data_IF_834998972511
#
_entry.id   IF_834998972511
#
_cell.length_a   1.000
_cell.length_b   1.000
_cell.length_c   1.000
_cell.angle_alpha   90.00
_cell.angle_beta   90.00
_cell.angle_gamma   90.00
#
_symmetry.space_group_name_H-M   'P 1'
#
loop_
_entity.id
_entity.type
_entity.pdbx_description
1 polymer ?
#
# COMPACT_ATOMS: atom_id res chain seq x y z
N UNK A 1 -37.10 -37.18 62.09
CA UNK A 1 -36.97 -37.70 60.40
C UNK A 1 -36.63 -37.09 58.90
N UNK A 2 -36.29 -37.43 58.22
CA UNK A 2 -35.97 -36.83 57.23
C UNK A 2 -36.35 -35.59 56.23
N UNK A 3 -35.73 -34.35 55.60
CA UNK A 3 -34.57 -34.49 54.52
C UNK A 3 -34.94 -33.66 53.79
N UNK A 4 -33.93 -33.88 53.28
CA UNK A 4 -33.23 -32.34 51.83
C UNK A 4 -34.32 -32.05 50.77
N UNK A 5 -34.30 -30.82 50.14
CA UNK A 5 -34.43 -30.69 49.13
C UNK A 5 -34.05 -28.68 49.36
N UNK A 6 -32.30 -28.41 49.20
CA UNK A 6 -32.09 -27.70 47.45
C UNK A 6 -33.62 -26.47 47.18
N UNK A 7 -33.17 -25.18 47.28
CA UNK A 7 -33.19 -24.44 45.75
C UNK A 7 -32.28 -23.43 45.69
N UNK A 8 -31.59 -23.32 45.14
CA UNK A 8 -30.15 -22.36 44.32
C UNK A 8 -30.73 -21.20 44.19
N UNK A 9 -30.32 -20.15 44.60
CA UNK A 9 -30.99 -19.02 43.65
C UNK A 9 -29.92 -17.52 44.16
N UNK A 10 -29.12 -17.78 42.84
CA UNK A 10 -28.52 -16.87 42.83
C UNK A 10 -27.44 -15.94 43.41
N UNK A 11 -25.99 -16.59 43.26
CA UNK A 11 -25.11 -15.67 43.64
C UNK A 11 -24.77 -14.66 42.27
N UNK A 12 -25.41 -13.91 41.39
CA UNK A 12 -24.34 -13.13 40.37
C UNK A 12 -23.92 -11.84 40.92
N UNK A 13 -22.25 -12.60 42.22
CA UNK A 13 -21.93 -11.25 41.91
C UNK A 13 -20.71 -11.10 40.31
N UNK A 14 -21.50 -9.94 40.01
CA UNK A 14 -20.77 -9.63 38.58
C UNK A 14 -19.17 -9.28 39.06
N UNK A 15 -18.51 -10.03 39.00
CA UNK A 15 -16.91 -9.58 38.51
C UNK A 15 -16.97 -9.28 36.80
N UNK A 16 -17.09 -7.84 37.16
CA UNK A 16 -16.39 -7.05 36.02
C UNK A 16 -15.36 -7.11 35.94
N UNK A 17 -14.42 -8.18 34.77
CA UNK A 17 -12.77 -8.04 35.21
C UNK A 17 -12.69 -6.23 34.43
N UNK A 18 -12.33 -5.67 35.18
CA UNK A 18 -11.66 -4.26 35.39
C UNK A 18 -10.37 -4.90 34.06
N UNK A 19 -10.97 -4.95 32.62
CA UNK A 19 -9.86 -4.73 31.77
C UNK A 19 -9.23 -3.82 31.96
N UNK A 20 -8.15 -4.04 32.07
CA UNK A 20 -6.72 -2.58 32.28
C UNK A 20 -6.44 -1.94 30.95
N UNK A 21 -7.21 -1.07 31.33
CA UNK A 21 -6.87 0.29 30.21
C UNK A 21 -5.48 0.15 30.53
N UNK A 22 -4.59 -0.76 29.72
CA UNK A 22 -3.33 -0.72 29.51
C UNK A 22 -3.46 0.56 28.51
N UNK A 23 -3.47 1.52 29.08
CA UNK A 23 -2.99 3.07 28.51
C UNK A 23 -1.89 2.98 27.90
N UNK A 24 -1.74 2.46 26.66
CA UNK A 24 -0.69 2.64 26.19
C UNK A 24 -0.42 4.16 25.23
N UNK A 25 0.21 5.06 26.13
CA UNK A 25 0.63 6.42 26.14
C UNK A 25 1.43 6.21 24.98
N UNK A 26 0.48 6.06 23.66
CA UNK A 26 1.80 6.64 22.33
C UNK A 26 1.70 8.04 22.60
N UNK A 27 2.63 8.43 23.03
CA UNK A 27 3.02 10.18 22.91
C UNK A 27 2.07 10.37 21.50
N UNK A 28 1.53 10.77 21.03
CA UNK A 28 0.95 11.32 19.93
C UNK A 28 1.85 12.67 19.56
N UNK A 29 3.26 12.40 18.73
CA UNK A 29 3.59 13.57 18.47
C UNK A 29 2.88 14.05 17.01
N UNK A 30 2.17 14.98 17.67
CA UNK A 30 1.50 15.69 16.41
C UNK A 30 2.16 16.02 15.63
N UNK A 31 2.23 15.87 14.16
CA UNK A 31 2.90 16.20 13.69
C UNK A 31 2.67 17.76 13.29
N UNK A 32 3.26 18.55 12.90
CA UNK A 32 2.72 19.91 13.00
C UNK A 32 2.57 20.45 11.88
N UNK A 33 2.53 19.30 10.57
CA UNK A 33 2.50 20.15 9.09
C UNK A 33 1.19 19.47 8.26
N UNK A 34 0.79 20.12 7.06
CA UNK A 34 -0.35 19.39 6.62
C UNK A 34 0.58 18.60 5.70
N UNK A 35 -0.42 17.39 5.36
CA UNK A 35 0.23 16.48 4.18
C UNK A 35 0.41 16.85 2.78
N UNK A 36 1.37 16.49 2.52
CA UNK A 36 1.78 17.31 1.11
C UNK A 36 0.84 16.33 0.28
N UNK A 37 0.10 15.32 0.60
CA UNK A 37 -1.00 14.98 -0.30
C UNK A 37 -1.63 13.98 0.30
N UNK A 38 -3.56 13.90 0.31
CA UNK A 38 -4.51 13.48 1.10
C UNK A 38 -4.24 11.90 0.18
N UNK A 39 -3.72 10.38 0.81
CA UNK A 39 -4.07 9.12 0.46
C UNK A 39 -5.38 8.40 0.35
N UNK A 40 -6.44 9.44 0.65
CA UNK A 40 -7.95 9.37 0.74
C UNK A 40 -8.19 9.16 -0.64
N UNK A 41 -7.81 10.62 -1.29
CA UNK A 41 -8.04 10.56 -3.25
C UNK A 41 -7.46 9.49 -3.72
N UNK A 42 -6.32 8.97 -3.65
CA UNK A 42 -5.72 7.66 -4.13
C UNK A 42 -6.38 6.62 -3.90
N UNK A 43 -6.94 6.26 -2.47
CA UNK A 43 -7.88 4.92 -2.37
C UNK A 43 -9.30 4.72 -3.37
N UNK A 44 -9.77 6.40 -3.29
CA UNK A 44 -10.87 6.74 -3.81
C UNK A 44 -10.93 6.41 -5.28
N UNK A 45 -9.92 7.25 -6.10
CA UNK A 45 -9.76 6.91 -7.47
C UNK A 45 -9.50 5.68 -7.89
N UNK A 46 -8.74 5.23 -7.26
CA UNK A 46 -8.14 3.50 -7.59
C UNK A 46 -9.38 2.95 -7.73
N UNK A 47 -10.22 2.79 -6.69
CA UNK A 47 -11.60 2.30 -6.73
C UNK A 47 -12.36 2.42 -7.82
N UNK A 48 -12.50 4.02 -7.94
CA UNK A 48 -13.30 4.17 -9.29
C UNK A 48 -12.66 3.34 -10.47
N UNK A 49 -11.62 3.91 -11.30
CA UNK A 49 -10.95 3.27 -11.95
C UNK A 49 -10.93 1.61 -11.99
N UNK A 50 -10.97 0.92 -10.94
CA UNK A 50 -10.83 -0.76 -11.06
C UNK A 50 -12.10 -1.26 -10.62
N UNK A 51 -13.19 -0.90 -10.60
CA UNK A 51 -14.39 -0.99 -10.26
C UNK A 51 -15.02 -2.48 -10.89
N UNK A 52 -14.53 -1.90 -12.42
CA UNK A 52 -14.90 -3.38 -13.52
C UNK A 52 -14.28 -4.34 -13.23
N UNK A 53 -12.36 -4.24 -12.88
CA UNK A 53 -11.54 -5.52 -12.99
C UNK A 53 -11.57 -6.95 -12.01
N UNK A 54 -12.00 -7.70 -12.55
CA UNK A 54 -12.04 -9.05 -11.97
C UNK A 54 -10.48 -9.26 -10.83
N UNK A 55 -10.05 -9.67 -9.72
CA UNK A 55 -8.61 -10.01 -8.80
C UNK A 55 -7.89 -10.91 -9.74
N UNK A 56 -6.72 -10.34 -10.14
CA UNK A 56 -5.69 -10.98 -10.75
C UNK A 56 -5.40 -12.13 -9.98
N UNK A 57 -5.16 -13.39 -11.28
CA UNK A 57 -4.71 -14.43 -10.59
C UNK A 57 -3.03 -14.79 -10.96
N UNK A 58 -2.54 -15.43 -10.12
CA UNK A 58 -1.14 -15.47 -9.66
C UNK A 58 -0.32 -14.47 -8.47
N UNK A 59 1.43 -14.36 -8.70
CA UNK A 59 2.00 -13.75 -7.92
C UNK A 59 2.13 -12.27 -7.87
N UNK A 60 1.75 -11.30 -6.65
CA UNK A 60 1.68 -10.49 -6.77
C UNK A 60 2.70 -9.57 -6.68
N UNK A 61 2.56 -8.61 -7.63
CA UNK A 61 3.81 -7.59 -8.19
C UNK A 61 4.10 -6.92 -6.65
N UNK A 62 3.37 -6.30 -6.08
CA UNK A 62 3.98 -5.64 -4.86
C UNK A 62 4.13 -6.71 -3.32
N UNK A 63 5.54 -6.70 -2.57
CA UNK A 63 5.45 -7.69 -1.81
C UNK A 63 4.82 -7.39 -0.37
N UNK A 64 4.61 -8.47 0.19
CA UNK A 64 3.49 -8.21 1.15
C UNK A 64 3.63 -6.98 2.31
N UNK A 65 2.38 -6.33 2.77
CA UNK A 65 2.78 -5.10 3.67
C UNK A 65 3.84 -5.36 4.40
N UNK A 66 3.84 -6.23 5.06
CA UNK A 66 4.21 -6.92 6.83
C UNK A 66 6.23 -6.58 6.44
N UNK A 67 6.38 -7.05 5.11
CA UNK A 67 7.81 -6.38 4.57
C UNK A 67 8.03 -5.41 4.28
N UNK A 68 6.93 -4.85 3.44
CA UNK A 68 7.33 -3.51 2.71
C UNK A 68 7.46 -2.87 4.04
N UNK A 69 6.93 -2.78 4.93
CA UNK A 69 6.97 -2.30 6.56
C UNK A 69 8.54 -1.75 7.15
N UNK A 70 9.51 -2.68 6.79
CA UNK A 70 10.47 -2.39 7.07
C UNK A 70 11.32 -1.80 6.41
N UNK A 71 11.04 -1.11 4.96
CA UNK A 71 10.83 -0.43 3.86
C UNK A 71 10.66 0.87 3.98
N UNK A 72 9.18 1.09 4.64
CA UNK A 72 8.55 2.25 4.61
C UNK A 72 9.85 2.88 6.35
N UNK A 73 10.01 2.19 7.39
CA UNK A 73 10.42 2.75 8.41
C UNK A 73 12.31 3.30 7.77
N UNK A 74 12.64 2.88 6.81
CA UNK A 74 13.80 3.42 6.27
C UNK A 74 13.76 4.78 5.31
N UNK A 75 13.50 6.00 5.23
CA UNK A 75 12.95 6.95 4.65
C UNK A 75 13.94 7.02 3.12
N UNK A 76 14.70 6.66 3.15
CA UNK A 76 15.45 6.66 1.58
C UNK A 76 14.80 5.77 0.93
N UNK A 77 15.16 4.20 1.51
CA UNK A 77 14.26 3.45 0.77
C UNK A 77 13.39 3.02 -0.01
N UNK A 78 12.66 3.11 1.30
CA UNK A 78 11.10 4.36 1.01
C UNK A 78 10.58 4.51 0.02
N UNK A 79 11.74 6.07 0.15
CA UNK A 79 11.48 6.76 -1.09
C UNK A 79 11.87 5.90 -2.56
N UNK A 80 13.11 5.78 -2.42
CA UNK A 80 13.49 4.64 -4.17
C UNK A 80 12.79 4.26 -4.23
N UNK A 81 12.49 3.13 -3.44
CA UNK A 81 11.30 1.63 -3.84
C UNK A 81 9.66 2.49 -4.50
N UNK A 82 8.83 3.45 -3.61
CA UNK A 82 8.06 4.37 -3.58
C UNK A 82 7.75 5.02 -5.11
N UNK A 83 9.28 5.80 -5.73
CA UNK A 83 9.33 6.41 -6.94
C UNK A 83 9.04 5.07 -8.32
N UNK A 84 9.71 4.05 -7.71
CA UNK A 84 9.38 2.86 -9.11
C UNK A 84 8.49 2.12 -8.55
N UNK A 85 7.68 1.94 -7.76
CA UNK A 85 5.96 1.45 -7.85
C UNK A 85 4.90 2.70 -8.83
N UNK A 86 5.09 3.82 -7.90
CA UNK A 86 4.40 4.85 -9.08
C UNK A 86 5.02 5.28 -10.38
N UNK A 87 5.86 5.36 -10.70
CA UNK A 87 6.29 5.22 -12.23
C UNK A 87 5.73 3.88 -12.62
N UNK A 88 5.64 2.68 -12.55
CA UNK A 88 5.04 1.17 -13.00
C UNK A 88 3.77 1.48 -12.97
N UNK A 89 2.76 1.74 -12.27
CA UNK A 89 1.48 2.11 -11.91
C UNK A 89 0.93 2.99 -12.71
N UNK A 90 1.56 4.56 -13.16
CA UNK A 90 1.09 5.45 -14.28
C UNK A 90 1.62 4.88 -15.58
N UNK A 91 2.69 4.32 -15.80
CA UNK A 91 2.96 3.66 -17.18
C UNK A 91 1.62 2.70 -17.61
N UNK A 92 1.21 1.91 -16.67
CA UNK A 92 -0.04 1.05 -16.88
C UNK A 92 -0.91 1.76 -17.15
N UNK A 93 -1.35 2.70 -16.28
CA UNK A 93 -2.30 3.47 -16.79
C UNK A 93 -2.41 4.16 -17.74
N UNK A 94 -1.67 5.38 -17.93
CA UNK A 94 -1.33 5.63 -19.38
C UNK A 94 -1.78 4.22 -20.71
N UNK A 95 -1.21 3.34 -20.56
CA UNK A 95 -1.25 2.15 -21.71
C UNK A 95 -2.56 1.63 -21.57
N UNK A 96 -3.28 1.74 -20.60
CA UNK A 96 -4.81 0.76 -20.72
C UNK A 96 -5.93 2.27 -20.84
N UNK A 97 -5.69 3.13 -20.98
CA UNK A 97 -6.62 4.43 -20.97
C UNK A 97 -7.56 4.50 -21.64
N UNK A 98 -7.19 3.71 -23.13
CA UNK A 98 -7.86 3.72 -24.12
C UNK A 98 -8.64 2.75 -23.81
N UNK A 99 -8.60 1.56 -23.16
CA UNK A 99 -9.43 -0.01 -23.08
C UNK A 99 -10.74 0.62 -22.08
N UNK A 100 -10.61 1.38 -21.18
CA UNK A 100 -11.54 1.66 -20.34
C UNK A 100 -12.48 2.76 -20.58
N UNK A 101 -12.50 3.20 -21.96
CA UNK A 101 -13.65 3.97 -22.32
C UNK A 101 -14.50 4.12 -23.78
N UNK A 102 -15.39 3.68 -22.60
CA UNK A 102 -16.81 3.71 -23.59
C UNK A 102 -16.82 5.21 -23.56
N UNK A 103 -17.15 6.05 -24.42
CA UNK A 103 -17.38 7.22 -24.02
C UNK A 103 -18.88 7.80 -23.70
N UNK A 104 -19.51 7.42 -23.09
CA UNK A 104 -20.65 8.26 -22.45
C UNK A 104 -20.40 10.14 -22.48
N UNK A 105 -21.15 10.94 -23.17
CA UNK A 105 -20.85 12.37 -23.39
C UNK A 105 -21.00 12.86 -21.61
N UNK A 106 -20.14 13.48 -21.35
CA UNK A 106 -20.31 13.71 -19.79
C UNK A 106 -19.60 13.22 -18.80
N UNK A 107 -19.80 12.06 -18.81
CA UNK A 107 -18.42 11.15 -17.73
C UNK A 107 -17.06 11.57 -17.51
N UNK A 108 -16.91 12.18 -16.61
CA UNK A 108 -15.27 12.89 -16.04
C UNK A 108 -14.41 11.15 -16.54
N UNK A 109 -13.59 11.13 -17.09
CA UNK A 109 -12.31 10.35 -17.65
C UNK A 109 -11.79 10.06 -15.91
N UNK A 110 -12.23 9.56 -15.31
CA UNK A 110 -11.24 8.96 -14.07
C UNK A 110 -9.86 8.32 -14.51
N UNK A 111 -9.83 7.78 -15.45
CA UNK A 111 -8.46 7.33 -15.63
C UNK A 111 -7.60 8.54 -15.51
N UNK A 112 -7.68 9.54 -16.72
CA UNK A 112 -6.61 10.40 -16.77
C UNK A 112 -6.82 11.13 -15.75
N UNK A 113 -7.81 11.38 -14.69
CA UNK A 113 -7.37 12.18 -13.90
C UNK A 113 -7.22 11.13 -12.98
N UNK A 114 -6.94 9.83 -12.51
CA UNK A 114 -5.90 9.08 -11.65
C UNK A 114 -4.23 9.60 -12.12
N UNK A 115 -3.78 9.21 -13.63
CA UNK A 115 -2.71 9.89 -13.89
C UNK A 115 -2.31 10.88 -13.29
N UNK A 116 -3.00 12.05 -13.49
CA UNK A 116 -3.25 13.47 -13.10
C UNK A 116 -2.57 13.13 -11.43
N UNK A 117 -3.18 12.93 -10.85
CA UNK A 117 -2.99 12.38 -9.28
C UNK A 117 -1.95 11.77 -8.87
N UNK A 118 -1.41 10.50 -9.64
CA UNK A 118 -0.20 9.92 -9.93
C UNK A 118 1.25 11.20 -9.76
N UNK A 119 0.98 11.92 -11.11
CA UNK A 119 2.08 12.80 -11.17
C UNK A 119 2.22 13.65 -9.84
N UNK A 120 0.98 14.21 -9.06
CA UNK A 120 1.14 14.77 -8.47
C UNK A 120 1.54 14.38 -7.05
N UNK A 121 1.41 13.09 -6.40
CA UNK A 121 1.89 11.99 -5.99
C UNK A 121 3.35 11.69 -5.48
N UNK A 122 3.93 11.69 -7.18
CA UNK A 122 5.68 11.97 -7.41
C UNK A 122 6.04 12.92 -6.79
N UNK A 123 5.79 14.12 -6.73
CA UNK A 123 5.90 15.54 -6.53
C UNK A 123 5.91 15.24 -5.11
N UNK A 124 5.68 14.67 -4.44
CA UNK A 124 5.33 14.45 -2.61
C UNK A 124 6.65 13.57 -2.25
N UNK A 125 7.01 12.73 -3.23
CA UNK A 125 7.74 11.58 -2.92
C UNK A 125 9.16 12.41 -1.96
N UNK A 126 9.86 12.15 -0.97
CA UNK A 126 11.09 12.88 -0.58
C UNK A 126 12.00 12.39 -1.87
N UNK A 127 12.95 13.47 -1.58
CA UNK A 127 13.73 13.76 -2.98
C UNK A 127 15.34 13.04 -2.15
N UNK A 128 15.43 11.38 -2.76
CA UNK A 128 16.90 11.73 -1.82
C UNK A 128 18.32 11.74 -2.74
N UNK A 129 19.22 12.51 -2.48
CA UNK A 129 19.95 12.86 -3.06
C UNK A 129 21.26 11.52 -3.61
N UNK A 130 21.33 11.37 -4.67
CA UNK A 130 22.50 10.14 -5.75
C UNK A 130 22.11 9.28 -4.95
N UNK A 131 21.13 8.92 -4.18
CA UNK A 131 21.36 7.71 -3.71
C UNK A 131 20.51 6.39 -3.68
N UNK A 132 19.11 6.87 -5.17
CA UNK A 132 19.04 5.53 -5.10
C UNK A 132 19.71 4.58 -6.58
N UNK A 133 20.54 5.46 -7.15
CA UNK A 133 21.01 4.74 -8.31
C UNK A 133 21.48 3.52 -7.63
N UNK A 134 22.73 3.54 -6.83
CA UNK A 134 22.82 2.14 -5.93
C UNK A 134 22.37 1.23 -6.09
N UNK A 135 21.13 1.49 -5.29
CA UNK A 135 20.10 0.12 -5.15
C UNK A 135 19.55 0.04 -5.66
N UNK A 136 18.96 0.71 -7.29
CA UNK A 136 18.63 -0.13 -8.55
C UNK A 136 19.71 -0.80 -9.07
N UNK A 137 20.74 -0.08 -9.16
CA UNK A 137 22.07 -1.57 -9.67
C UNK A 137 22.50 -2.09 -9.19
N UNK A 138 22.31 -2.49 -7.65
CA UNK A 138 22.56 -3.91 -6.87
C UNK A 138 21.05 -4.63 -6.99
N UNK A 139 20.32 -3.72 -7.27
CA UNK A 139 18.72 -4.83 -7.65
C UNK A 139 18.53 -5.43 -9.13
N UNK A 140 18.79 -4.74 -9.66
CA UNK A 140 18.60 -4.97 -11.25
C UNK A 140 20.14 -5.84 -11.74
N UNK A 141 21.30 -5.70 -11.37
CA UNK A 141 22.51 -6.86 -11.72
C UNK A 141 22.38 -8.07 -10.81
N UNK A 142 21.46 -8.36 -9.80
CA UNK A 142 21.60 -9.59 -8.64
C UNK A 142 20.59 -10.40 -9.83
N UNK A 143 21.32 -11.61 -10.44
CA UNK A 143 20.76 -12.36 -11.13
C UNK A 143 19.58 -13.81 -10.99
N UNK A 144 19.63 -13.42 -9.68
CA UNK A 144 18.20 -14.46 -9.24
C UNK A 144 17.52 -13.96 -8.01
N UNK A 145 16.22 -14.04 -8.34
CA UNK A 145 14.91 -13.65 -7.14
C UNK A 145 15.33 -14.85 -6.75
N UNK A 146 16.20 -14.52 -5.49
CA UNK A 146 16.86 -15.43 -4.40
C UNK A 146 15.87 -14.93 -3.25
N UNK A 147 14.87 -16.23 -3.11
CA UNK A 147 13.87 -16.42 -2.17
C UNK A 147 13.83 -15.70 -0.71
N UNK A 148 13.57 -14.68 -0.01
CA UNK A 148 14.10 -14.02 1.23
C UNK A 148 13.99 -14.95 2.26
N UNK A 149 14.82 -14.94 3.29
CA UNK A 149 14.57 -15.42 4.66
C UNK A 149 13.41 -14.60 5.23
N UNK A 150 12.65 -15.27 6.36
CA UNK A 150 11.72 -14.72 6.81
C UNK A 150 12.02 -13.38 7.34
N UNK A 151 13.21 -13.22 8.28
CA UNK A 151 13.83 -11.81 8.55
C UNK A 151 14.69 -10.96 7.48
N UNK A 152 14.11 -11.03 6.44
CA UNK A 152 14.47 -9.75 5.14
C UNK A 152 15.03 -8.82 6.18
N UNK A 153 15.75 -8.14 5.94
CA UNK A 153 16.13 -6.95 6.80
C UNK A 153 15.65 -5.65 5.69
N UNK A 154 15.45 -4.81 5.70
CA UNK A 154 14.89 -3.42 4.89
C UNK A 154 15.24 -3.11 3.34
N UNK A 155 16.90 -3.73 3.13
CA UNK A 155 17.33 -3.62 2.14
C UNK A 155 17.06 -4.94 1.67
N UNK A 156 17.23 -5.72 1.62
CA UNK A 156 16.77 -7.02 0.83
C UNK A 156 15.26 -6.96 0.57
N UNK A 157 14.21 -6.59 1.25
CA UNK A 157 13.01 -6.59 1.09
C UNK A 157 12.73 -5.08 -0.28
N UNK A 158 13.45 -3.94 -0.14
CA UNK A 158 13.49 -2.91 -1.20
C UNK A 158 14.06 -3.71 -2.17
N UNK A 159 15.25 -4.82 -2.19
CA UNK A 159 15.72 -5.07 -3.57
C UNK A 159 14.70 -6.15 -3.97
N UNK A 160 14.17 -6.97 -3.57
CA UNK A 160 13.01 -7.53 -4.18
C UNK A 160 11.96 -7.36 -4.08
N UNK A 161 11.45 -6.04 -3.95
CA UNK A 161 10.19 -5.12 -4.31
C UNK A 161 10.88 -4.53 -5.95
N UNK A 162 12.32 -4.14 -6.26
CA UNK A 162 12.74 -3.59 -7.58
C UNK A 162 12.56 -4.86 -8.33
N UNK A 163 13.58 -5.83 -7.76
CA UNK A 163 13.32 -7.36 -8.57
C UNK A 163 12.05 -7.18 -9.38
N UNK A 164 10.93 -7.49 -8.47
CA UNK A 164 9.32 -7.62 -9.02
C UNK A 164 9.14 -6.25 -10.44
N UNK A 165 9.57 -5.50 -9.71
CA UNK A 165 8.76 -3.57 -10.32
C UNK A 165 9.74 -3.92 -11.56
N UNK A 166 10.98 -4.22 -12.08
CA UNK A 166 11.69 -4.89 -12.86
C UNK A 166 11.02 -5.51 -13.99
N UNK A 167 10.62 -6.81 -13.40
CA UNK A 167 10.37 -7.81 -14.00
C UNK A 167 8.85 -7.49 -14.56
N UNK A 168 7.76 -6.71 -14.08
CA UNK A 168 6.72 -6.19 -14.75
C UNK A 168 6.74 -5.18 -15.31
N UNK A 169 8.07 -4.14 -15.28
CA UNK A 169 8.15 -2.86 -15.93
C UNK A 169 8.69 -3.54 -17.77
N UNK A 170 9.44 -4.81 -17.49
CA UNK A 170 10.00 -5.30 -18.92
C UNK A 170 9.05 -5.89 -19.48
N UNK A 171 8.17 -6.40 -18.76
CA UNK A 171 6.88 -7.39 -19.94
C UNK A 171 5.00 -6.35 -19.67
N UNK A 172 5.74 -5.04 -20.18
CA UNK A 172 4.39 -3.86 -20.01
C UNK A 172 3.19 -4.43 -20.96
N UNK A 173 4.15 -5.21 -21.70
CA UNK A 173 3.06 -5.64 -23.43
C UNK A 173 2.29 -6.64 -22.55
N UNK A 174 2.07 -7.74 -21.51
CA UNK A 174 1.50 -8.95 -21.12
C UNK A 174 0.53 -8.19 -20.56
N UNK A 175 -1.03 -8.05 -20.92
CA UNK A 175 -2.28 -8.30 -20.60
C UNK A 175 -2.12 -8.62 -19.04
N UNK A 176 -1.86 -10.19 -18.78
CA UNK A 176 -1.92 -10.21 -17.25
C UNK A 176 -1.12 -9.47 -15.90
N UNK A 177 -0.26 -8.66 -16.45
CA UNK A 177 0.94 -7.67 -15.92
C UNK A 177 -0.33 -6.83 -15.87
N UNK A 178 -0.37 -6.04 -16.92
CA UNK A 178 -1.73 -4.94 -16.79
C UNK A 178 -2.37 -5.31 -15.93
N UNK A 179 -3.26 -6.54 -16.01
CA UNK A 179 -4.79 -6.01 -14.88
C UNK A 179 -4.33 -6.69 -13.32
N UNK A 180 -2.94 -7.55 -13.25
CA UNK A 180 -2.22 -7.05 -12.04
C UNK A 180 -1.68 -6.25 -11.50
N UNK A 181 -1.25 -5.03 -12.31
CA UNK A 181 -0.98 -3.90 -11.77
C UNK A 181 -2.17 -3.13 -11.77
N UNK A 182 -2.90 -3.01 -12.59
CA UNK A 182 -4.23 -2.12 -12.02
C UNK A 182 -5.24 -2.72 -11.16
N UNK A 183 -5.17 -4.51 -10.56
CA UNK A 183 -5.81 -4.70 -9.67
C UNK A 183 -5.10 -4.16 -8.17
N UNK A 184 -3.87 -4.33 -8.20
CA UNK A 184 -3.01 -3.82 -6.88
C UNK A 184 -3.39 -2.46 -6.71
N UNK A 185 -3.46 -1.44 -7.77
CA UNK A 185 -3.90 -0.17 -7.71
C UNK A 185 -4.61 0.29 -6.35
N UNK A 186 -6.16 -0.92 -5.91
CA UNK A 186 -6.93 -0.98 -4.53
C UNK A 186 -6.07 -0.49 -4.04
N UNK A 187 -5.17 -1.14 -3.72
CA UNK A 187 -3.99 -1.45 -2.53
C UNK A 187 -3.36 -0.21 -2.26
N UNK A 188 -2.32 0.31 -3.29
CA UNK A 188 -1.35 0.93 -3.73
C UNK A 188 -1.37 2.24 -2.31
N UNK A 189 -2.10 3.08 -2.10
CA UNK A 189 -2.48 3.54 -0.74
C UNK A 189 -1.75 3.48 0.55
N UNK A 190 -1.69 2.05 0.43
CA UNK A 190 -0.91 1.26 1.69
C UNK A 190 0.33 1.33 1.70
N UNK A 191 0.94 1.51 0.48
CA UNK A 191 2.56 1.63 0.34
C UNK A 191 3.08 2.92 0.55
N UNK A 192 2.48 3.67 0.55
CA UNK A 192 2.52 5.23 0.57
C UNK A 192 2.77 6.18 2.16
N UNK A 193 2.06 5.62 2.95
CA UNK A 193 2.05 6.33 4.45
C UNK A 193 3.29 6.89 4.79
N UNK A 194 3.86 8.00 5.24
CA UNK A 194 5.09 8.42 5.21
C UNK A 194 5.08 9.80 6.49
N UNK A 195 6.00 10.99 6.44
CA UNK A 195 5.45 11.96 6.53
C UNK A 195 4.63 12.81 5.94
N UNK A 196 5.27 13.15 4.84
CA UNK A 196 4.59 13.84 3.42
C UNK A 196 2.72 13.38 3.02
N UNK A 197 2.58 11.77 3.79
CA UNK A 197 1.24 11.67 3.13
C UNK A 197 0.67 11.13 3.86
N UNK A 198 -1.08 11.56 4.15
CA UNK A 198 -1.45 10.87 5.25
C UNK A 198 -3.17 10.66 4.24
N UNK A 199 -4.15 9.83 5.03
CA UNK A 199 -5.62 10.11 4.66
C UNK A 199 -5.98 11.32 5.87
N UNK A 200 -6.18 12.27 5.23
CA UNK A 200 -7.18 13.29 6.49
C UNK A 200 -8.62 12.28 6.63
N UNK A 201 -9.17 12.46 8.17
CA UNK A 201 -9.95 12.14 8.95
C UNK A 201 -10.87 13.27 8.71
N UNK A 202 -12.24 12.84 7.62
CA UNK A 202 -13.22 13.59 7.16
C UNK A 202 -13.72 13.86 8.67
N UNK A 203 -13.53 15.19 9.29
CA UNK A 203 -14.68 15.56 10.71
C UNK A 203 -16.00 15.67 10.07
#
# INVERSE_FOLDING_TARGET
MAGALQYVCLLLTFAVPIHECVAVRQDPKCVTGEPCFDLGTVEMMARRVSKDLIDADGENILIKHNSFDKIRKKKDLHSCVLQKILYLFEHVLIRTEGKSSTPNEGDLDHHLELIHIMDRLRNCVYKVKNGCKKLYEKAYNQSDITPLPKKSEATEAAIEQLQKLKYASERLDDVKIQERVMDELKSLHLYMPGKGFRKKLND
#
